data_IF_623275564571
#
_entry.id   IF_623275564571
#
_cell.length_a   1.000
_cell.length_b   1.000
_cell.length_c   1.000
_cell.angle_alpha   90.00
_cell.angle_beta   90.00
_cell.angle_gamma   90.00
#
_symmetry.space_group_name_H-M   'P 1'
#
loop_
_entity.id
_entity.type
_entity.pdbx_description
1 polymer ?
#
# COMPACT_ATOMS: atom_id res chain seq x y z
N UNK A 1 -9.87 6.02 15.59
CA UNK A 1 -10.21 7.35 14.59
C UNK A 1 -11.06 7.49 13.67
N UNK A 2 -12.08 9.15 13.34
CA UNK A 2 -12.83 9.32 12.42
C UNK A 2 -11.96 10.20 11.34
N UNK A 3 -12.34 9.51 10.12
CA UNK A 3 -11.78 10.23 9.37
C UNK A 3 -13.03 10.24 8.19
N UNK A 4 -12.66 11.20 7.02
CA UNK A 4 -13.75 11.26 5.61
C UNK A 4 -13.13 10.55 4.49
N UNK A 5 -13.86 9.81 3.68
CA UNK A 5 -13.06 9.34 2.75
C UNK A 5 -14.21 9.06 1.63
N UNK A 6 -14.15 9.83 0.48
CA UNK A 6 -15.35 9.96 -0.37
C UNK A 6 -16.57 10.71 -0.07
N UNK A 7 -16.40 11.46 1.16
CA UNK A 7 -17.46 12.29 1.28
C UNK A 7 -18.28 11.73 2.30
N UNK A 8 -17.57 10.57 3.18
CA UNK A 8 -18.62 9.66 3.98
C UNK A 8 -17.48 9.64 5.32
N UNK A 9 -18.01 9.86 6.23
CA UNK A 9 -17.93 9.62 7.62
C UNK A 9 -17.26 7.97 7.98
N UNK A 10 -15.76 7.83 8.23
CA UNK A 10 -15.79 6.11 8.61
C UNK A 10 -14.91 6.80 10.40
N UNK A 11 -15.12 5.51 10.60
CA UNK A 11 -14.54 5.34 12.08
C UNK A 11 -13.37 4.04 11.83
N UNK A 12 -12.27 4.19 11.57
CA UNK A 12 -11.37 3.76 11.82
C UNK A 12 -10.35 2.88 12.99
N UNK A 13 -9.96 1.94 12.88
CA UNK A 13 -8.89 1.29 13.95
C UNK A 13 -8.44 0.16 13.12
N UNK A 14 -6.67 1.19 13.30
CA UNK A 14 -5.40 0.14 13.13
C UNK A 14 -5.27 -1.60 12.93
N UNK A 15 -5.95 -1.79 13.97
CA UNK A 15 -6.28 -3.03 14.04
C UNK A 15 -7.03 -4.01 13.18
N UNK A 16 -7.97 -3.22 13.13
CA UNK A 16 -9.29 -3.68 12.38
C UNK A 16 -8.93 -3.57 10.42
N UNK A 17 -8.40 -2.56 10.32
CA UNK A 17 -7.42 -2.44 8.92
C UNK A 17 -6.53 -3.85 8.77
N UNK A 18 -5.74 -4.31 9.91
CA UNK A 18 -4.60 -4.89 9.53
C UNK A 18 -5.67 -6.01 9.61
N UNK A 19 -6.19 -6.74 9.67
CA UNK A 19 -7.48 -7.93 9.98
C UNK A 19 -8.17 -8.21 9.07
N UNK A 20 -8.97 -6.56 8.34
CA UNK A 20 -9.52 -6.74 7.01
C UNK A 20 -8.49 -7.04 5.81
N UNK A 21 -7.72 -6.59 6.10
CA UNK A 21 -6.44 -7.13 4.86
C UNK A 21 -5.41 -8.30 4.88
N UNK A 22 -5.94 -9.32 6.30
CA UNK A 22 -5.24 -10.28 6.46
C UNK A 22 -5.63 -11.48 5.12
N UNK A 23 -4.93 -12.41 4.46
CA UNK A 23 -5.06 -12.99 3.17
C UNK A 23 -5.49 -12.13 1.98
N UNK A 24 -5.36 -10.93 2.17
CA UNK A 24 -5.32 -10.14 0.50
C UNK A 24 -4.68 -10.09 0.07
N UNK A 25 -4.24 -10.56 -1.06
CA UNK A 25 -3.08 -10.92 -2.11
C UNK A 25 -2.78 -9.19 -2.62
N UNK A 26 -1.42 -8.60 -2.43
CA UNK A 26 -1.02 -7.28 -2.79
C UNK A 26 -1.39 -7.70 -4.22
N UNK A 27 -2.05 -6.08 -4.49
CA UNK A 27 -1.67 -6.11 -6.41
C UNK A 27 -0.35 -5.41 -6.56
N UNK A 28 -0.18 -5.33 -8.01
CA UNK A 28 1.17 -4.29 -7.95
C UNK A 28 1.40 -3.43 -8.12
N UNK A 29 2.04 -2.52 -7.58
CA UNK A 29 2.47 -1.35 -6.90
C UNK A 29 2.70 -0.44 -7.70
N UNK A 30 2.26 0.62 -8.24
CA UNK A 30 2.62 1.52 -9.24
C UNK A 30 2.60 2.62 -8.49
N UNK A 31 2.52 3.03 -7.58
CA UNK A 31 2.30 4.65 -7.12
C UNK A 31 1.79 4.49 -5.73
N UNK A 32 1.43 5.19 -4.83
CA UNK A 32 1.03 5.13 -3.43
C UNK A 32 0.84 4.06 -2.90
N UNK A 33 1.43 3.80 -1.68
CA UNK A 33 1.10 2.22 -0.91
C UNK A 33 1.71 2.43 0.63
N UNK A 34 1.01 1.34 0.98
CA UNK A 34 1.32 1.27 2.46
C UNK A 34 1.95 -0.09 2.94
N UNK A 35 2.60 0.09 3.99
CA UNK A 35 3.26 -1.34 4.30
C UNK A 35 1.98 -1.38 5.56
N UNK A 36 1.66 -2.58 5.36
CA UNK A 36 0.95 -3.66 6.33
C UNK A 36 1.38 -4.94 6.45
N UNK A 37 1.96 -5.09 8.15
CA UNK A 37 2.68 -6.27 8.38
C UNK A 37 4.16 -6.31 7.72
N UNK A 38 4.27 -7.46 6.34
CA UNK A 38 5.34 -7.02 5.76
C UNK A 38 5.14 -7.27 4.33
N UNK A 39 3.98 -6.75 3.93
CA UNK A 39 3.76 -6.22 2.81
C UNK A 39 3.23 -4.92 2.09
N UNK A 40 3.37 -4.77 1.05
CA UNK A 40 3.64 -3.33 0.61
C UNK A 40 2.14 -3.59 -0.64
N UNK A 41 0.88 -2.67 0.17
CA UNK A 41 -0.37 -2.64 -0.49
C UNK A 41 -0.54 -1.48 -1.62
N UNK A 42 -1.02 -1.14 -2.62
CA UNK A 42 -1.42 0.08 -3.06
C UNK A 42 -3.08 0.55 -1.93
N UNK A 43 -2.58 2.16 -1.86
CA UNK A 43 -3.57 2.44 -0.58
C UNK A 43 -4.98 2.35 -1.39
N UNK A 44 -5.14 2.99 -2.84
CA UNK A 44 -7.02 2.34 -3.16
C UNK A 44 -6.99 0.79 -3.05
N UNK A 45 -6.08 -0.34 -2.91
CA UNK A 45 -6.60 -1.06 -2.93
C UNK A 45 -7.10 -1.16 -1.41
N UNK A 46 -6.42 -1.04 -0.39
CA UNK A 46 -6.50 -0.60 1.19
C UNK A 46 -7.82 -0.31 1.62
N UNK A 47 -7.99 1.08 0.52
CA UNK A 47 -9.08 1.94 0.57
C UNK A 47 -10.17 1.31 0.09
N UNK A 48 -10.71 0.68 -0.77
CA UNK A 48 -11.66 -0.38 -1.49
C UNK A 48 -11.99 -1.39 -0.18
N UNK A 49 -10.99 -2.13 0.12
CA UNK A 49 -11.30 -3.44 1.44
C UNK A 49 -12.14 -2.74 2.26
N UNK A 50 -11.78 -1.64 2.62
CA UNK A 50 -11.76 -0.92 4.36
C UNK A 50 -13.04 -0.25 4.48
N UNK A 51 -13.54 0.70 3.38
CA UNK A 51 -14.52 1.21 3.09
C UNK A 51 -15.90 0.81 2.36
N UNK A 52 -15.88 -0.27 1.50
CA UNK A 52 -16.17 -1.04 1.01
C UNK A 52 -16.86 0.22 -0.98
N UNK A 53 -16.19 0.88 -0.84
CA UNK A 53 -16.35 1.87 -1.83
C UNK A 53 -15.58 2.11 -3.17
N UNK A 54 -16.11 1.72 -4.19
CA UNK A 54 -15.71 2.43 -5.40
C UNK A 54 -13.96 2.83 -5.72
N UNK A 55 -12.85 2.25 -5.78
CA UNK A 55 -11.64 3.29 -6.34
C UNK A 55 -11.78 4.28 -6.84
N UNK A 56 -13.01 4.62 -7.69
CA UNK A 56 -12.96 6.11 -8.54
C UNK A 56 -13.55 7.06 -7.50
N UNK A 57 -14.24 6.52 -6.78
CA UNK A 57 -14.94 7.52 -5.03
C UNK A 57 -14.07 7.31 -4.52
N UNK A 58 -12.76 7.99 -4.29
CA UNK A 58 -11.86 8.42 -3.55
C UNK A 58 -10.25 8.54 -4.26
N UNK A 59 -9.53 9.49 -4.18
CA UNK A 59 -8.36 9.30 -4.34
C UNK A 59 -7.35 8.91 -3.35
N UNK A 60 -6.40 8.39 -4.12
CA UNK A 60 -4.60 7.64 -2.97
C UNK A 60 -4.74 8.46 -1.70
N UNK A 61 -4.58 9.73 -2.14
CA UNK A 61 -4.11 10.70 -1.21
C UNK A 61 -5.07 10.93 0.34
N UNK A 62 -6.53 10.87 0.24
CA UNK A 62 -7.15 11.12 1.00
C UNK A 62 -7.06 9.35 1.85
N UNK A 63 -6.96 8.50 1.01
CA UNK A 63 -6.47 7.11 1.72
C UNK A 63 -5.65 7.00 2.21
N UNK A 64 -4.46 7.82 1.90
CA UNK A 64 -2.82 8.13 2.36
C UNK A 64 -2.79 8.55 4.17
N UNK A 65 -3.49 10.19 3.82
CA UNK A 65 -3.72 10.80 5.15
C UNK A 65 -4.21 9.60 5.94
N UNK A 66 -5.62 8.98 5.90
CA UNK A 66 -6.06 8.71 6.49
C UNK A 66 -5.12 7.53 7.37
N UNK A 67 -4.38 6.14 6.61
CA UNK A 67 -3.64 5.55 6.84
C UNK A 67 -2.52 6.35 7.71
N UNK A 68 -1.53 7.25 7.57
CA UNK A 68 -0.37 7.87 8.11
C UNK A 68 -1.29 8.06 9.17
N UNK A 69 -1.84 8.86 9.43
CA UNK A 69 -3.06 9.57 10.79
C UNK A 69 -3.26 8.17 11.63
N UNK A 70 -3.77 7.26 10.99
CA UNK A 70 -3.68 5.95 11.63
C UNK A 70 -2.44 5.06 12.48
N UNK A 71 -1.33 5.79 12.14
CA UNK A 71 -0.10 5.07 12.47
C UNK A 71 0.06 3.90 11.27
N UNK A 72 -0.13 4.00 10.26
CA UNK A 72 1.04 3.03 9.09
C UNK A 72 1.83 4.45 8.33
N UNK A 73 2.92 3.54 8.03
CA UNK A 73 3.61 3.92 6.56
C UNK A 73 3.19 3.96 5.48
N UNK A 74 3.39 4.91 4.90
CA UNK A 74 3.22 5.23 3.48
C UNK A 74 4.16 5.88 2.88
N UNK A 75 4.41 5.02 1.26
CA UNK A 75 4.93 5.53 0.32
C UNK A 75 4.65 6.16 -0.63
N UNK A 76 4.95 7.50 -2.00
CA UNK A 76 4.32 8.03 -2.69
C UNK A 76 4.40 7.30 -3.88
N UNK A 77 5.52 6.65 -3.96
CA UNK A 77 6.18 5.43 -5.10
C UNK A 77 6.50 4.30 -4.57
N UNK A 78 6.65 2.96 -4.73
CA UNK A 78 6.93 1.87 -4.28
C UNK A 78 8.64 2.15 -4.14
N UNK A 79 8.71 1.88 -2.87
CA UNK A 79 10.40 2.06 -2.50
C UNK A 79 11.15 1.14 -3.52
N UNK A 80 11.92 1.74 -4.09
CA UNK A 80 13.02 1.23 -4.91
C UNK A 80 13.32 -0.17 -4.16
N UNK A 81 13.31 -1.31 -4.75
CA UNK A 81 13.76 -2.57 -4.47
C UNK A 81 15.01 -2.30 -4.89
N UNK A 82 16.21 -2.11 -3.79
CA UNK A 82 17.61 -1.55 -4.59
C UNK A 82 17.35 -2.77 -5.76
N UNK A 83 18.24 -3.04 -6.42
CA UNK A 83 18.75 -3.69 -7.18
C UNK A 83 19.34 -4.99 -6.72
N UNK A 84 19.07 -5.99 -6.34
CA UNK A 84 19.34 -7.43 -6.07
C UNK A 84 20.85 -7.48 -7.26
N UNK A 85 21.97 -7.36 -6.53
CA UNK A 85 22.91 -7.72 -7.20
C UNK A 85 23.12 -8.99 -7.96
N UNK A 86 21.89 -9.08 -9.43
CA UNK A 86 22.82 -10.37 -9.80
C UNK A 86 24.27 -10.57 -9.84
N UNK A 87 24.84 -12.02 -9.33
CA UNK A 87 26.18 -11.90 -9.46
C UNK A 87 26.49 -11.78 -10.88
N UNK A 88 27.91 -11.22 -10.99
CA UNK A 88 28.90 -10.95 -11.84
C UNK A 88 29.06 -11.82 -12.78
N UNK A 89 27.70 -12.58 -13.85
CA UNK A 89 28.13 -13.25 -15.52
C UNK A 89 29.86 -12.38 -15.59
N UNK A 90 30.62 -13.00 -14.85
CA UNK A 90 31.84 -12.96 -16.15
C UNK A 90 31.90 -13.46 -17.07
N UNK A 91 32.73 -12.74 -18.49
CA UNK A 91 32.47 -13.97 -19.35
C UNK A 91 33.86 -14.64 -19.26
N UNK A 92 33.90 -16.05 -18.89
CA UNK A 92 35.02 -16.33 -19.25
C UNK A 92 35.43 -16.40 -20.79
N UNK A 93 36.33 -16.61 -21.26
CA UNK A 93 37.08 -17.34 -22.43
C UNK A 93 37.49 -16.71 -23.56
N UNK A 94 38.78 -16.92 -24.15
CA UNK A 94 38.87 -17.11 -25.59
C UNK A 94 39.28 -15.93 -26.58
N UNK A 95 40.33 -15.87 -27.25
CA UNK A 95 41.45 -16.81 -27.00
C UNK A 95 42.83 -16.24 -27.53
#
# INVERSE_FOLDING_TARGET
MRCVIARYPFDLVKSEVEASMAGIAPEPVTGPCVVIGRRLYPVKQVGEVITRQDRRDFSAAEVSRALISLGFTCHETPPQSAPAAGPLSGPTTSD
#
